data_IF_136063837207
#
_entry.id   IF_136063837207
#
_cell.length_a   1.000
_cell.length_b   1.000
_cell.length_c   1.000
_cell.angle_alpha   90.00
_cell.angle_beta   90.00
_cell.angle_gamma   90.00
#
_symmetry.space_group_name_H-M   'P 1'
#
loop_
_entity.id
_entity.type
_entity.pdbx_description
1 polymer ?
#
# COMPACT_ATOMS: atom_id res chain seq x y z
N UNK A 1 16.44 -7.62 8.90
CA UNK A 1 16.31 -8.80 9.98
C UNK A 1 16.43 -10.14 9.76
N UNK A 2 17.98 -10.17 9.24
CA UNK A 2 18.25 -11.79 8.81
C UNK A 2 18.23 -12.31 7.59
N UNK A 3 17.19 -11.82 6.80
CA UNK A 3 17.25 -12.59 5.21
C UNK A 3 17.73 -11.42 4.17
N UNK A 4 19.09 -11.47 4.60
CA UNK A 4 19.45 -10.23 3.83
C UNK A 4 19.44 -10.98 1.73
N UNK A 5 19.99 -12.21 1.86
CA UNK A 5 20.00 -12.86 0.20
C UNK A 5 19.04 -12.52 -0.15
N UNK A 6 17.62 -13.40 0.53
CA UNK A 6 16.01 -12.93 0.06
C UNK A 6 16.13 -12.14 -0.52
N UNK A 7 16.11 -10.91 0.18
CA UNK A 7 15.73 -9.20 0.34
C UNK A 7 16.38 -9.12 -0.74
N UNK A 8 17.93 -9.45 -1.43
CA UNK A 8 18.63 -8.70 -2.74
C UNK A 8 18.44 -9.37 -3.91
N UNK A 9 17.69 -11.18 -3.54
CA UNK A 9 17.08 -11.82 -5.01
C UNK A 9 15.60 -11.20 -4.96
N UNK A 10 15.01 -10.83 -4.24
CA UNK A 10 13.53 -9.92 -4.28
C UNK A 10 13.92 -8.69 -5.09
N UNK A 11 15.18 -7.80 -4.60
CA UNK A 11 15.12 -6.69 -5.41
C UNK A 11 15.58 -6.40 -7.25
N UNK A 12 16.70 -7.68 -7.08
CA UNK A 12 16.87 -7.97 -8.35
C UNK A 12 16.02 -8.40 -9.57
N UNK A 13 15.08 -8.88 -8.58
CA UNK A 13 13.44 -9.75 -9.57
C UNK A 13 13.08 -8.10 -10.03
N UNK A 14 12.93 -7.56 -9.03
CA UNK A 14 11.80 -6.20 -8.89
C UNK A 14 12.41 -5.53 -10.61
N UNK A 15 13.76 -5.29 -10.61
CA UNK A 15 14.61 -4.49 -11.41
C UNK A 15 14.80 -5.57 -12.40
N UNK A 16 14.80 -6.44 -12.37
CA UNK A 16 14.84 -7.33 -14.08
C UNK A 16 13.50 -7.28 -14.57
N UNK A 17 11.95 -7.13 -14.05
CA UNK A 17 10.85 -7.28 -14.41
C UNK A 17 10.04 -6.35 -14.42
N UNK A 18 10.40 -5.10 -14.07
CA UNK A 18 10.03 -3.88 -14.63
C UNK A 18 9.89 -3.50 -15.76
N UNK A 19 8.40 -2.86 -16.15
CA UNK A 19 8.37 -2.97 -17.49
C UNK A 19 9.02 -1.69 -18.14
N UNK A 20 8.80 -1.31 -19.41
CA UNK A 20 9.16 -0.12 -20.14
C UNK A 20 8.80 1.11 -19.60
N UNK A 21 7.36 1.10 -19.26
CA UNK A 21 6.86 2.22 -18.40
C UNK A 21 6.81 2.35 -17.43
N UNK A 22 7.55 1.42 -16.60
CA UNK A 22 8.40 1.62 -15.44
C UNK A 22 6.56 0.94 -14.39
N UNK A 23 6.19 0.21 -15.01
CA UNK A 23 5.01 -0.40 -14.07
C UNK A 23 5.49 -1.80 -13.98
N UNK A 24 4.91 -2.47 -13.42
CA UNK A 24 4.99 -3.98 -12.88
C UNK A 24 3.30 -4.75 -13.53
N UNK A 25 2.84 -5.56 -14.03
CA UNK A 25 1.71 -6.55 -13.93
C UNK A 25 1.61 -7.01 -12.70
N UNK A 26 -0.36 -6.40 -12.30
CA UNK A 26 -0.37 -7.11 -11.13
C UNK A 26 -0.54 -8.39 -10.63
N UNK A 27 -0.62 -9.03 -11.68
CA UNK A 27 -0.19 -10.62 -11.61
C UNK A 27 1.26 -10.88 -12.49
N UNK A 28 1.83 -12.10 -11.39
CA UNK A 28 3.43 -12.31 -12.26
C UNK A 28 3.30 -13.76 -12.40
N UNK A 29 2.14 -14.63 -13.59
CA UNK A 29 3.06 -15.50 -14.17
C UNK A 29 2.18 -16.80 -13.69
N UNK A 30 1.26 -16.62 -12.42
CA UNK A 30 1.11 -18.19 -12.18
C UNK A 30 -0.49 -17.83 -11.69
N UNK A 31 -1.34 -18.54 -11.73
CA UNK A 31 -2.54 -18.44 -11.08
C UNK A 31 -2.19 -20.34 -10.68
N UNK A 32 -2.89 -20.24 -9.13
CA UNK A 32 -2.76 -21.15 -8.52
C UNK A 32 -4.30 -21.92 -8.39
N UNK A 33 -4.69 -23.00 -9.00
CA UNK A 33 -5.22 -23.89 -8.84
C UNK A 33 -5.49 -25.10 -7.35
N UNK A 34 -6.96 -25.01 -6.78
CA UNK A 34 -7.00 -25.85 -5.86
C UNK A 34 -6.95 -27.18 -6.78
N UNK A 35 -6.46 -28.11 -6.65
CA UNK A 35 -6.39 -29.35 -7.20
C UNK A 35 -7.18 -30.17 -6.00
N UNK A 36 -8.39 -30.72 -5.94
CA UNK A 36 -9.18 -31.56 -5.18
C UNK A 36 -8.69 -33.32 -4.91
N UNK A 37 -8.18 -33.67 -6.33
CA UNK A 37 -7.83 -34.93 -5.85
C UNK A 37 -6.49 -35.02 -5.25
N UNK A 38 -5.69 -34.09 -4.76
CA UNK A 38 -4.39 -34.22 -4.00
C UNK A 38 -4.50 -33.26 -2.79
N UNK A 39 -5.70 -32.13 -2.91
CA UNK A 39 -5.90 -31.45 -1.33
C UNK A 39 -5.39 -29.89 -1.21
N UNK A 40 -4.14 -29.93 -2.58
CA UNK A 40 -3.18 -28.58 -2.01
C UNK A 40 -3.42 -27.42 -3.61
N UNK A 41 -2.81 -26.64 -3.52
CA UNK A 41 -2.72 -25.72 -4.18
C UNK A 41 -1.59 -26.08 -5.40
N UNK A 42 -2.06 -25.65 -6.50
CA UNK A 42 -0.88 -26.49 -7.75
C UNK A 42 -0.76 -25.45 -8.72
N UNK A 43 0.45 -24.77 -8.42
CA UNK A 43 0.86 -23.89 -9.60
C UNK A 43 0.41 -24.25 -10.98
N UNK A 44 -0.40 -23.29 -11.45
CA UNK A 44 -0.15 -23.40 -12.86
C UNK A 44 0.54 -22.23 -13.94
N UNK A 45 1.19 -22.32 -14.80
CA UNK A 45 1.71 -20.75 -15.81
C UNK A 45 0.12 -21.01 -16.63
N UNK A 46 -0.24 -19.82 -16.21
CA UNK A 46 -1.29 -19.39 -17.23
C UNK A 46 -0.45 -18.24 -17.99
N UNK A 47 -1.26 -18.37 -19.70
CA UNK A 47 -0.59 -17.12 -20.51
C UNK A 47 -1.81 -15.86 -19.78
N UNK A 48 -2.99 -15.84 -19.15
CA UNK A 48 -3.62 -15.10 -18.33
C UNK A 48 -3.42 -14.88 -17.46
N UNK A 49 -2.29 -14.01 -17.26
CA UNK A 49 -1.78 -12.91 -16.34
C UNK A 49 -2.72 -11.64 -16.11
N UNK A 50 -3.12 -11.13 -15.51
CA UNK A 50 -3.60 -9.86 -15.28
C UNK A 50 -2.71 -8.81 -15.82
N UNK A 51 -2.65 -8.35 -17.13
CA UNK A 51 -2.31 -6.97 -17.72
C UNK A 51 -2.53 -6.14 -17.38
N UNK A 52 -2.87 -5.61 -16.04
CA UNK A 52 -3.08 -4.60 -15.23
C UNK A 52 -2.11 -3.98 -14.66
N UNK A 53 -1.86 -3.06 -14.74
CA UNK A 53 -0.99 -2.11 -14.18
C UNK A 53 -0.83 -1.32 -12.95
N UNK A 54 -1.19 -1.95 -11.85
CA UNK A 54 -2.04 -1.52 -10.71
C UNK A 54 -0.76 -0.66 -10.08
N UNK A 55 -1.22 1.12 -10.25
CA UNK A 55 -0.26 2.18 -9.76
C UNK A 55 -0.03 2.35 -8.43
N UNK A 56 -0.85 1.74 -7.62
CA UNK A 56 -0.65 1.59 -5.53
C UNK A 56 0.30 0.31 -5.97
N UNK A 57 0.80 -0.71 -6.69
CA UNK A 57 1.64 -2.11 -6.54
C UNK A 57 2.89 -1.91 -7.21
N UNK A 58 3.00 -0.45 -8.04
CA UNK A 58 4.03 0.10 -9.19
C UNK A 58 5.04 1.03 -7.62
N UNK A 59 4.45 1.67 -7.32
CA UNK A 59 4.81 2.62 -6.40
C UNK A 59 5.60 1.74 -4.88
N UNK A 60 5.26 1.04 -4.28
CA UNK A 60 5.80 0.13 -3.11
C UNK A 60 6.79 -0.17 -3.64
N UNK A 61 7.95 -0.01 -4.67
CA UNK A 61 9.12 -0.20 -4.61
C UNK A 61 9.52 0.86 -3.96
N UNK A 62 9.14 2.33 -3.95
CA UNK A 62 9.79 3.17 -3.23
C UNK A 62 9.88 3.11 -1.54
N UNK A 63 8.63 2.87 -0.85
CA UNK A 63 8.46 2.45 0.43
C UNK A 63 9.59 1.34 0.75
N UNK A 64 9.88 0.27 0.24
CA UNK A 64 10.62 -0.75 0.28
C UNK A 64 12.08 -0.30 0.39
N UNK A 65 12.39 0.50 -0.57
CA UNK A 65 13.67 0.63 -1.00
C UNK A 65 13.94 1.87 0.11
N UNK A 66 13.37 2.71 0.43
CA UNK A 66 13.43 4.01 1.80
C UNK A 66 13.57 3.00 3.44
N UNK A 67 12.79 2.37 3.12
CA UNK A 67 12.89 1.10 4.90
C UNK A 67 13.83 0.20 4.86
N UNK A 68 14.52 -0.16 3.66
CA UNK A 68 15.79 -0.87 3.29
C UNK A 68 17.09 -0.04 3.77
N UNK A 69 16.92 1.39 3.30
CA UNK A 69 17.71 1.97 3.42
C UNK A 69 18.07 2.47 5.17
N UNK A 70 16.71 2.76 5.61
CA UNK A 70 16.76 3.17 7.14
C UNK A 70 17.23 2.05 7.40
N UNK A 71 17.37 0.52 7.36
CA UNK A 71 17.87 -0.06 8.29
C UNK A 71 19.58 -0.38 7.74
N UNK A 72 19.75 -0.48 6.59
CA UNK A 72 21.23 -0.68 6.35
C UNK A 72 22.40 0.43 5.80
N UNK A 73 21.13 1.86 5.84
CA UNK A 73 22.47 3.32 5.79
C UNK A 73 23.07 3.27 4.17
N UNK A 74 22.64 2.01 3.66
CA UNK A 74 23.65 2.31 2.19
C UNK A 74 23.33 2.88 1.10
N UNK A 75 23.68 4.47 1.08
CA UNK A 75 24.00 5.02 0.09
C UNK A 75 24.03 4.19 -1.74
N UNK A 76 25.17 3.06 -1.65
CA UNK A 76 25.26 2.89 -2.88
C UNK A 76 24.05 1.80 -3.28
N UNK A 77 23.52 0.93 -2.51
CA UNK A 77 22.48 -0.17 -2.64
C UNK A 77 21.23 1.09 -2.93
N UNK A 78 21.22 2.12 -2.67
CA UNK A 78 19.84 3.21 -2.60
C UNK A 78 20.56 3.39 -4.23
N UNK A 79 21.58 3.93 -4.54
CA UNK A 79 21.82 4.59 -5.88
C UNK A 79 21.09 3.54 -7.05
N UNK A 80 21.68 2.41 -6.83
CA UNK A 80 21.81 1.33 -7.40
C UNK A 80 19.87 0.90 -8.31
N UNK A 81 18.75 0.99 -6.72
CA UNK A 81 17.77 0.83 -7.70
C UNK A 81 16.86 1.89 -7.58
N UNK A 82 17.81 3.08 -7.63
CA UNK A 82 16.91 4.34 -8.23
C UNK A 82 16.40 4.25 -9.57
N UNK A 83 17.15 4.09 -10.47
CA UNK A 83 16.51 4.34 -11.67
C UNK A 83 15.06 2.98 -11.77
N UNK A 84 14.97 2.19 -10.95
CA UNK A 84 13.54 1.25 -10.94
C UNK A 84 12.82 2.55 -10.20
N UNK A 85 13.41 3.18 -8.93
CA UNK A 85 12.35 3.80 -7.88
C UNK A 85 11.60 5.07 -9.29
N UNK A 86 12.55 5.31 -9.85
CA UNK A 86 12.50 6.71 -10.99
C UNK A 86 11.54 6.63 -11.64
N UNK A 87 11.63 5.26 -12.45
CA UNK A 87 10.99 5.16 -13.58
C UNK A 87 9.18 4.49 -13.02
N UNK A 88 9.34 4.05 -11.63
CA UNK A 88 8.09 3.74 -11.20
C UNK A 88 7.15 4.82 -10.57
N UNK A 89 7.86 5.44 -10.10
CA UNK A 89 7.36 6.97 -9.42
C UNK A 89 6.65 7.32 -11.41
N UNK A 90 7.74 8.11 -12.08
CA UNK A 90 6.77 8.38 -12.97
C UNK A 90 5.90 8.29 -13.74
N UNK A 91 5.40 6.93 -13.79
CA UNK A 91 4.62 6.18 -14.28
C UNK A 91 3.57 6.12 -13.18
N UNK A 92 3.75 5.91 -11.94
CA UNK A 92 2.44 6.78 -10.98
C UNK A 92 1.97 8.07 -11.11
N UNK A 93 3.15 9.19 -11.31
CA UNK A 93 2.23 10.56 -11.16
C UNK A 93 1.76 10.74 -12.96
N UNK A 94 2.44 10.19 -14.19
CA UNK A 94 1.49 10.27 -15.33
C UNK A 94 0.32 9.91 -15.14
N UNK A 95 -0.45 8.83 -14.09
CA UNK A 95 -1.45 8.65 -14.13
C UNK A 95 -2.21 9.31 -13.02
N UNK A 96 -2.12 10.48 -12.51
CA UNK A 96 -2.56 11.38 -11.69
C UNK A 96 -3.18 12.42 -12.63
N UNK A 97 -4.72 12.87 -12.25
CA UNK A 97 -5.58 13.52 -12.87
C UNK A 97 -5.00 15.40 -12.77
N UNK A 98 -5.60 16.07 -13.25
CA UNK A 98 -5.51 17.17 -12.90
C UNK A 98 -6.05 17.78 -11.69
N UNK A 99 -7.68 16.70 -11.16
CA UNK A 99 -8.05 16.70 -9.99
C UNK A 99 -7.03 16.41 -9.04
N UNK A 100 -5.82 16.14 -8.81
CA UNK A 100 -5.09 15.75 -8.24
C UNK A 100 -5.27 14.06 -7.75
N UNK A 101 -6.21 13.47 -7.64
CA UNK A 101 -6.57 11.73 -7.78
C UNK A 101 -6.04 10.89 -8.83
N UNK A 102 -5.30 9.55 -7.89
CA UNK A 102 -4.16 8.99 -9.24
C UNK A 102 -5.08 7.79 -9.31
N UNK A 103 -5.24 7.44 -10.67
CA UNK A 103 -5.82 6.20 -11.27
C UNK A 103 -5.61 4.80 -10.44
N UNK A 104 -6.73 3.97 -10.24
CA UNK A 104 -5.87 2.96 -9.54
C UNK A 104 -5.29 1.81 -10.42
N UNK A 105 -5.35 2.19 -11.60
CA UNK A 105 -4.85 1.31 -12.47
C UNK A 105 -4.33 1.62 -13.94
N UNK A 106 -3.15 1.46 -14.83
CA UNK A 106 -3.33 2.10 -16.47
C UNK A 106 -3.18 0.42 -17.01
N UNK A 107 -4.54 0.29 -17.65
CA UNK A 107 -5.30 -0.86 -18.69
C UNK A 107 -4.87 -0.70 -19.96
N UNK A 108 -4.73 -1.65 -20.85
CA UNK A 108 -5.00 -1.52 -22.03
C UNK A 108 -5.58 -0.69 -22.87
N UNK A 109 -5.33 -0.65 -24.17
CA UNK A 109 -6.45 0.44 -24.58
C UNK A 109 -8.20 0.09 -24.48
N UNK A 110 -8.09 -0.89 -24.36
CA UNK A 110 -9.88 -1.65 -24.26
C UNK A 110 -10.61 -1.37 -23.03
N UNK A 111 -9.93 -0.73 -22.20
CA UNK A 111 -10.70 -1.11 -20.60
C UNK A 111 -9.88 0.42 -19.94
N UNK A 112 -10.20 1.89 -20.47
CA UNK A 112 -9.82 2.76 -19.88
C UNK A 112 -10.47 2.77 -18.06
N UNK A 113 -9.53 2.63 -17.20
CA UNK A 113 -9.72 2.95 -15.94
C UNK A 113 -9.49 4.26 -15.61
N UNK A 114 -11.13 4.70 -15.20
CA UNK A 114 -10.93 6.14 -15.00
C UNK A 114 -11.35 6.55 -13.35
N UNK A 115 -11.24 5.14 -12.81
CA UNK A 115 -11.40 5.54 -11.13
C UNK A 115 -10.33 5.47 -10.00
N UNK A 116 -10.77 5.87 -9.20
CA UNK A 116 -9.23 6.12 -8.11
C UNK A 116 -9.76 5.52 -6.75
N UNK A 117 -8.85 4.81 -5.73
CA UNK A 117 -9.29 4.16 -4.44
C UNK A 117 -8.73 5.13 -3.68
N UNK A 118 -9.40 5.31 -2.57
CA UNK A 118 -8.85 6.01 -1.56
C UNK A 118 -7.38 5.16 -0.65
N UNK A 119 -7.68 3.67 -0.92
CA UNK A 119 -6.45 3.03 -0.03
C UNK A 119 -5.61 3.03 -1.18
N UNK A 120 -5.74 3.19 -2.52
CA UNK A 120 -4.60 2.97 -3.13
C UNK A 120 -3.77 4.53 -3.21
N UNK A 121 -4.31 5.66 -3.22
CA UNK A 121 -3.95 6.92 -3.26
C UNK A 121 -3.53 7.35 -1.64
N UNK A 122 -3.66 6.58 -0.84
CA UNK A 122 -3.20 7.11 0.66
C UNK A 122 -1.78 5.61 0.50
N UNK A 123 -1.66 5.06 0.00
CA UNK A 123 -0.41 4.18 0.00
C UNK A 123 0.56 4.55 -1.01
N UNK A 124 -0.34 5.23 -2.49
CA UNK A 124 0.89 6.39 -3.15
C UNK A 124 1.54 7.64 -2.51
N UNK A 125 0.25 7.99 -1.31
CA UNK A 125 0.85 9.28 -0.69
C UNK A 125 1.69 8.67 -0.39
N UNK A 126 2.16 7.67 0.73
CA UNK A 126 3.26 7.37 1.57
C UNK A 126 4.48 7.27 0.73
N UNK A 127 4.25 6.15 -0.62
CA UNK A 127 5.11 6.12 -1.10
C UNK A 127 5.81 7.35 -2.17
N UNK A 128 5.34 8.13 -2.77
CA UNK A 128 5.68 9.50 -3.13
C UNK A 128 6.88 9.93 -1.78
N UNK A 129 6.37 10.10 -0.44
CA UNK A 129 6.82 10.92 0.46
C UNK A 129 8.12 9.86 0.75
N UNK A 130 8.37 8.35 0.49
CA UNK A 130 9.43 7.31 0.93
C UNK A 130 10.51 8.14 -0.35
N UNK A 131 9.64 8.03 -1.67
CA UNK A 131 10.49 8.53 -3.01
C UNK A 131 11.28 9.80 -2.75
N UNK A 132 10.55 10.78 -2.02
CA UNK A 132 10.81 12.13 -2.24
C UNK A 132 12.38 11.37 -1.13
N UNK A 133 12.23 11.60 0.04
CA UNK A 133 13.27 10.89 0.81
C UNK A 133 14.32 10.52 0.26
N UNK A 134 14.53 9.28 -0.56
CA UNK A 134 15.80 8.62 -1.15
C UNK A 134 16.52 9.51 -2.02
N UNK A 135 15.26 10.39 -2.91
CA UNK A 135 16.30 11.58 -3.78
C UNK A 135 17.36 12.66 -2.93
N UNK A 136 16.11 12.87 -1.54
CA UNK A 136 16.77 14.00 -0.87
C UNK A 136 18.31 13.40 -0.54
N UNK A 137 18.29 11.98 -0.14
CA UNK A 137 19.70 10.91 0.39
C UNK A 137 20.51 11.51 -0.82
N UNK A 138 20.43 11.14 -1.86
CA UNK A 138 21.24 10.93 -3.12
C UNK A 138 21.17 12.29 -4.16
N UNK A 139 20.73 13.15 -3.13
CA UNK A 139 21.18 14.70 -3.45
C UNK A 139 20.13 15.45 -5.15
N UNK A 140 19.05 14.67 -5.41
CA UNK A 140 18.63 14.39 -6.72
C UNK A 140 16.86 15.33 -6.42
N UNK A 141 17.35 16.21 -7.52
CA UNK A 141 15.99 17.53 -7.91
C UNK A 141 14.82 16.38 -8.31
N UNK A 142 13.41 16.45 -7.25
CA UNK A 142 12.31 15.92 -8.01
C UNK A 142 11.06 17.02 -7.25
N UNK A 143 11.39 18.28 -7.51
CA UNK A 143 9.89 18.96 -7.13
C UNK A 143 8.96 18.98 -8.13
N UNK A 144 8.62 17.83 -8.83
CA UNK A 144 7.10 17.58 -10.00
C UNK A 144 6.76 16.36 -8.62
N UNK A 145 7.41 15.77 -8.42
CA UNK A 145 7.11 15.06 -7.29
C UNK A 145 6.16 15.43 -5.94
N UNK A 146 7.09 16.87 -5.50
CA UNK A 146 6.56 16.84 -4.38
C UNK A 146 5.18 17.89 -4.92
N UNK A 147 5.00 18.74 -6.07
CA UNK A 147 3.73 19.18 -6.33
C UNK A 147 2.30 17.95 -6.80
N UNK A 148 2.95 16.72 -6.85
CA UNK A 148 2.40 15.60 -7.32
C UNK A 148 1.79 15.08 -6.10
N UNK A 149 2.79 14.83 -5.08
CA UNK A 149 2.13 14.76 -3.95
C UNK A 149 1.24 15.61 -3.13
N UNK A 150 1.43 16.95 -3.19
CA UNK A 150 0.98 18.21 -2.68
C UNK A 150 -0.56 17.63 -3.44
N UNK A 151 -0.98 17.36 -4.73
CA UNK A 151 -2.24 17.53 -5.26
C UNK A 151 -3.05 16.31 -4.60
N UNK A 152 -2.29 15.14 -4.67
CA UNK A 152 -2.50 13.61 -4.23
C UNK A 152 -3.45 14.17 -3.01
N UNK A 153 -2.42 14.90 -2.08
CA UNK A 153 -2.86 14.67 -0.61
C UNK A 153 -4.47 15.74 -0.50
N UNK A 154 -4.43 16.70 -0.84
CA UNK A 154 -5.57 17.54 -1.53
C UNK A 154 -6.94 16.65 -2.08
N UNK A 155 -6.63 16.30 -2.65
CA UNK A 155 -8.04 15.42 -4.06
C UNK A 155 -8.24 14.49 -2.14
N UNK A 156 -7.17 13.43 -1.73
CA UNK A 156 -8.07 12.31 -0.36
C UNK A 156 -9.04 13.30 0.61
N UNK A 157 -7.95 14.13 0.96
CA UNK A 157 -8.73 15.37 1.99
C UNK A 157 -9.59 15.84 1.88
N UNK A 158 -9.79 16.50 0.51
CA UNK A 158 -10.93 17.75 0.50
C UNK A 158 -12.23 17.03 -0.53
N UNK A 159 -11.81 15.91 -1.68
CA UNK A 159 -12.54 15.98 -2.47
C UNK A 159 -13.02 14.37 -2.88
N UNK A 160 -13.80 14.22 -1.86
CA UNK A 160 -14.33 12.65 -1.80
C UNK A 160 -14.83 12.00 -2.93
N UNK A 161 -15.59 13.35 -3.94
CA UNK A 161 -16.26 12.65 -4.93
C UNK A 161 -15.63 12.14 -6.22
N UNK A 162 -13.92 12.30 -6.16
CA UNK A 162 -12.95 11.79 -6.76
C UNK A 162 -12.41 10.51 -6.75
N UNK A 163 -13.38 9.90 -6.15
CA UNK A 163 -13.27 8.48 -5.57
C UNK A 163 -14.61 7.41 -5.56
N UNK A 164 -14.16 6.84 -5.74
CA UNK A 164 -15.28 5.39 -5.99
C UNK A 164 -17.02 5.61 -7.13
N UNK A 165 -16.07 6.21 -8.09
CA UNK A 165 -17.30 7.22 -9.19
C UNK A 165 -17.55 5.94 -10.09
N UNK A 166 -16.94 4.65 -10.21
CA UNK A 166 -17.71 3.73 -11.32
C UNK A 166 -18.51 2.56 -10.73
N UNK A 167 -17.48 2.41 -9.44
CA UNK A 167 -18.13 1.10 -8.56
C UNK A 167 -18.74 1.42 -6.86
N UNK A 168 -19.14 0.33 -6.27
CA UNK A 168 -19.60 0.87 -4.95
C UNK A 168 -18.84 1.43 -3.76
N UNK A 169 -19.63 2.34 -3.21
CA UNK A 169 -18.28 3.21 -2.32
C UNK A 169 -17.44 1.69 -1.49
N UNK A 170 -16.11 2.17 -1.25
CA UNK A 170 -15.44 1.14 0.05
C UNK A 170 -15.42 1.90 1.06
N UNK A 171 -16.08 2.54 1.36
CA UNK A 171 -16.19 3.39 2.55
C UNK A 171 -16.35 2.35 3.72
N UNK A 172 -17.36 1.49 3.59
CA UNK A 172 -17.60 -0.26 3.70
C UNK A 172 -16.07 -0.90 4.48
N UNK A 173 -14.83 -0.61 3.88
CA UNK A 173 -13.31 -1.52 4.49
C UNK A 173 -13.41 -0.23 5.32
N UNK A 174 -12.43 -1.06 6.16
CA UNK A 174 -11.82 0.04 7.52
C UNK A 174 -10.77 0.33 7.11
N UNK A 175 -10.01 -0.14 5.94
CA UNK A 175 -9.10 0.41 5.06
C UNK A 175 -9.22 1.70 4.94
N UNK A 176 -10.90 1.94 4.10
CA UNK A 176 -10.88 3.74 3.76
C UNK A 176 -10.90 4.92 4.69
N UNK A 177 -11.32 3.83 5.96
CA UNK A 177 -11.30 4.68 7.40
C UNK A 177 -9.89 5.25 8.14
N UNK A 178 -8.60 4.17 8.29
CA UNK A 178 -7.70 4.45 8.95
C UNK A 178 -6.17 4.87 8.11
N UNK A 179 -6.23 4.22 6.48
CA UNK A 179 -5.33 4.62 5.80
C UNK A 179 -4.87 5.84 5.55
N UNK A 180 -5.89 7.04 5.46
CA UNK A 180 -5.68 8.44 5.38
C UNK A 180 -4.85 9.22 6.81
N UNK A 181 -4.84 8.56 7.74
CA UNK A 181 -4.28 8.60 9.34
C UNK A 181 -2.88 7.70 8.94
N UNK A 182 -2.92 6.39 8.81
CA UNK A 182 -1.76 5.57 8.53
C UNK A 182 -1.01 6.12 7.65
N UNK A 183 -1.33 6.52 6.32
CA UNK A 183 -0.30 6.81 5.25
C UNK A 183 0.50 9.03 5.85
N UNK A 184 -0.83 9.56 6.83
CA UNK A 184 0.22 10.95 6.99
C UNK A 184 -0.69 12.24 6.12
N UNK A 185 -1.74 11.43 5.34
CA UNK A 185 -2.37 12.40 4.25
C UNK A 185 -3.41 13.38 5.96
N UNK A 186 -3.94 13.39 6.93
CA UNK A 186 -4.40 13.47 7.85
C UNK A 186 -3.50 13.85 8.77
N UNK A 187 -3.69 15.76 9.55
CA UNK A 187 -2.66 15.81 10.21
C UNK A 187 -3.18 15.05 11.25
N UNK A 188 -2.20 15.12 12.74
CA UNK A 188 -1.92 14.65 13.86
C UNK A 188 -3.28 14.97 14.56
N UNK A 189 -3.67 16.39 14.55
CA UNK A 189 -4.76 16.78 15.40
C UNK A 189 -6.54 16.16 14.63
N UNK A 190 -6.74 15.96 13.21
CA UNK A 190 -7.91 15.78 13.45
C UNK A 190 -7.85 14.18 13.35
N UNK A 191 -6.76 13.71 12.80
CA UNK A 191 -6.44 11.97 13.12
C UNK A 191 -6.85 11.77 14.28
N UNK A 192 -6.80 11.75 15.65
CA UNK A 192 -7.91 11.46 16.73
C UNK A 192 -9.10 11.31 16.89
N UNK A 193 -9.90 12.41 16.49
CA UNK A 193 -10.84 13.05 16.04
C UNK A 193 -11.50 11.23 15.02
N UNK A 194 -11.70 12.00 13.86
CA UNK A 194 -11.45 11.39 12.98
C UNK A 194 -11.68 9.32 13.08
N UNK A 195 -10.40 8.85 13.58
CA UNK A 195 -10.56 7.69 14.35
C UNK A 195 -11.67 7.22 15.07
N UNK A 196 -11.47 8.04 16.06
CA UNK A 196 -12.51 7.06 17.36
C UNK A 196 -14.33 7.16 16.57
N UNK A 197 -14.15 8.46 15.40
CA UNK A 197 -15.56 8.78 15.30
C UNK A 197 -15.99 7.40 14.70
N UNK A 198 -15.33 6.40 14.02
CA UNK A 198 -16.04 5.06 13.50
C UNK A 198 -15.47 3.92 14.18
N UNK A 199 -14.67 4.29 15.36
CA UNK A 199 -14.39 3.39 16.22
C UNK A 199 -15.01 1.58 16.36
N UNK A 200 -16.29 1.96 17.07
CA UNK A 200 -17.46 1.12 17.08
C UNK A 200 -17.85 0.26 15.89
N UNK A 201 -17.77 0.96 15.13
CA UNK A 201 -17.97 -0.10 13.09
C UNK A 201 -17.12 -0.62 13.20
N UNK A 202 -15.84 -0.41 13.37
CA UNK A 202 -14.70 -1.43 12.93
C UNK A 202 -13.76 -2.19 13.78
N UNK A 203 -13.98 -1.71 15.47
CA UNK A 203 -13.11 -2.49 16.13
C UNK A 203 -14.06 -3.09 16.89
N UNK A 204 -13.64 -4.58 17.22
CA UNK A 204 -14.17 -5.49 18.22
C UNK A 204 -13.40 -5.55 19.57
N UNK A 205 -14.16 -5.21 20.59
CA UNK A 205 -13.32 -5.48 22.00
C UNK A 205 -12.49 -6.97 21.55
N UNK A 206 -11.31 -7.04 22.65
CA UNK A 206 -10.67 -8.42 22.69
C UNK A 206 -10.22 -9.18 21.26
N UNK A 207 -10.77 -8.62 20.33
CA UNK A 207 -10.52 -9.93 19.23
C UNK A 207 -9.77 -8.86 17.90
N UNK A 208 -10.02 -7.54 17.95
CA UNK A 208 -9.43 -6.38 16.68
C UNK A 208 -10.02 -5.89 15.78
N UNK A 209 -9.08 -5.53 14.74
CA UNK A 209 -10.35 -4.86 13.41
C UNK A 209 -10.93 -5.87 12.38
N UNK A 210 -12.30 -5.25 12.15
CA UNK A 210 -13.02 -5.47 11.10
C UNK A 210 -12.37 -4.76 10.16
N UNK A 211 -12.09 -6.14 8.41
CA UNK A 211 -12.19 -5.88 7.58
C UNK A 211 -13.04 -5.05 6.84
N UNK A 212 -14.46 -5.50 7.09
CA UNK A 212 -15.43 -4.98 6.54
C UNK A 212 -16.64 -4.91 8.10
N UNK A 213 -17.31 -3.39 7.88
CA UNK A 213 -18.38 -2.92 8.91
C UNK A 213 -19.25 -3.90 9.20
N UNK A 214 -19.76 -4.27 8.33
CA UNK A 214 -21.24 -5.11 7.85
C UNK A 214 -21.42 -6.79 8.07
N UNK A 215 -19.87 -7.24 7.97
CA UNK A 215 -19.06 -8.30 8.01
C UNK A 215 -18.57 -8.59 9.66
N UNK A 216 -18.58 -10.03 10.32
CA UNK A 216 -17.54 -9.91 11.01
C UNK A 216 -16.31 -11.08 11.01
N UNK A 217 -15.61 -10.26 9.84
CA UNK A 217 -14.04 -11.10 9.38
C UNK A 217 -13.57 -9.91 10.36
N UNK A 218 -12.77 -9.99 11.54
CA UNK A 218 -11.62 -9.49 11.61
C UNK A 218 -10.52 -10.28 11.24
N UNK A 219 -9.56 -9.79 10.85
CA UNK A 219 -8.11 -9.84 10.24
C UNK A 219 -7.01 -9.53 11.03
N UNK A 220 -6.06 -10.20 11.10
CA UNK A 220 -4.70 -9.87 11.40
C UNK A 220 -4.14 -8.56 10.75
N UNK A 221 -4.37 -8.57 9.96
CA UNK A 221 -3.75 -7.38 9.00
C UNK A 221 -4.35 -6.06 9.48
N UNK A 222 -5.45 -5.70 9.33
CA UNK A 222 -6.11 -4.89 9.90
C UNK A 222 -5.87 -4.33 11.12
N UNK A 223 -6.03 -5.03 11.88
CA UNK A 223 -5.56 -4.87 13.47
C UNK A 223 -4.22 -4.61 13.64
N UNK A 224 -3.35 -4.89 12.77
CA UNK A 224 -2.01 -4.55 12.65
C UNK A 224 -1.32 -3.11 12.10
N UNK A 225 -2.26 -3.19 11.33
CA UNK A 225 -2.39 -1.53 10.73
C UNK A 225 -3.06 -0.49 11.94
N UNK A 226 -3.96 -0.87 12.07
CA UNK A 226 -5.07 0.35 13.13
C UNK A 226 -3.92 0.12 14.24
N UNK A 227 -3.12 -0.85 14.50
CA UNK A 227 -2.17 -0.92 16.04
C UNK A 227 -1.08 0.11 15.16
N UNK A 228 -0.65 -0.25 14.14
CA UNK A 228 0.40 0.96 13.66
C UNK A 228 -0.08 2.95 13.63
N UNK A 229 -1.36 2.55 12.70
CA UNK A 229 -1.94 4.18 13.25
C UNK A 229 -2.17 4.36 14.44
N UNK A 230 -2.72 4.03 15.61
CA UNK A 230 -2.99 4.10 16.99
C UNK A 230 -1.60 4.84 17.61
N UNK A 231 -0.29 3.94 17.11
CA UNK A 231 0.82 4.56 17.74
C UNK A 231 1.62 5.54 16.76
N UNK A 232 1.37 5.83 15.52
CA UNK A 232 1.55 6.97 15.06
C UNK A 232 0.92 8.67 15.17
N UNK A 233 -0.16 8.44 16.23
CA UNK A 233 -1.33 9.69 16.65
C UNK A 233 -0.98 9.51 17.90
N UNK A 234 0.11 8.56 18.83
CA UNK A 234 0.46 8.64 20.04
C UNK A 234 -0.18 7.53 20.94
N UNK A 235 -1.59 7.38 20.65
CA UNK A 235 -1.92 6.49 20.93
C UNK A 235 -1.95 4.90 21.82
N UNK A 236 0.24 5.03 22.55
CA UNK A 236 0.85 3.59 22.16
C UNK A 236 0.10 2.69 23.12
N UNK A 237 -0.62 2.84 24.26
CA UNK A 237 -1.20 1.75 24.94
C UNK A 237 -2.27 1.15 24.39
N UNK A 238 -2.96 1.75 23.89
CA UNK A 238 -4.01 1.25 23.00
C UNK A 238 -3.68 0.62 21.75
N UNK A 239 -2.44 1.27 21.01
CA UNK A 239 -1.70 0.39 19.79
C UNK A 239 -1.21 -1.58 20.37
N UNK A 240 -0.73 -0.95 21.97
CA UNK A 240 -0.29 -2.64 22.30
C UNK A 240 -1.38 -3.18 22.30
N UNK A 241 -2.56 -2.55 23.34
CA UNK A 241 -3.80 -3.44 23.17
C UNK A 241 -4.21 -3.83 21.81
N UNK A 242 -4.48 -3.65 21.46
CA UNK A 242 -4.99 -4.27 19.85
C UNK A 242 -3.69 -4.91 19.05
N UNK A 243 -2.42 -4.75 19.41
CA UNK A 243 -1.28 -5.68 18.24
C UNK A 243 -1.72 -7.13 19.20
N UNK A 244 -1.98 -6.67 20.70
CA UNK A 244 -2.09 -8.07 21.74
C UNK A 244 -3.01 -8.80 21.10
N UNK A 245 -4.38 -8.24 20.76
CA UNK A 245 -5.31 -9.11 20.27
C UNK A 245 -4.98 -10.25 19.35
N UNK A 246 -3.95 -10.33 18.28
CA UNK A 246 -3.15 -10.94 17.41
C UNK A 246 -2.86 -12.06 17.86
N UNK A 247 -2.43 -12.12 19.01
CA UNK A 247 -1.66 -13.23 19.77
C UNK A 247 -2.14 -14.28 20.40
N UNK A 248 -3.78 -14.52 20.07
CA UNK A 248 -4.71 -14.88 20.14
C UNK A 248 -4.41 -16.05 19.07
N UNK A 249 -4.18 -16.00 17.89
CA UNK A 249 -4.43 -16.46 16.50
C UNK A 249 -3.41 -16.80 16.10
N UNK A 250 -2.40 -16.88 17.03
CA UNK A 250 -0.31 -17.22 16.47
C UNK A 250 -0.90 -19.11 16.87
N UNK A 251 -0.21 -19.61 16.20
CA UNK A 251 0.26 -20.84 16.02
C UNK A 251 1.26 -21.17 16.69
N UNK A 252 1.47 -22.70 17.31
CA UNK A 252 2.47 -23.41 17.29
C UNK A 252 3.86 -22.91 16.58
N UNK A 253 3.95 -22.93 15.60
CA UNK A 253 5.18 -22.94 14.33
C UNK A 253 5.49 -21.08 14.64
N UNK A 254 4.27 -19.94 15.28
CA UNK A 254 4.73 -19.08 15.08
C UNK A 254 3.87 -18.20 13.95
N UNK A 255 3.36 -18.58 13.14
CA UNK A 255 2.62 -17.84 12.10
C UNK A 255 1.19 -17.65 12.38
N UNK A 256 0.18 -16.68 12.10
CA UNK A 256 -0.69 -16.00 12.19
C UNK A 256 -1.80 -16.66 10.92
N UNK A 257 -2.66 -16.89 12.28
CA UNK A 257 -4.32 -17.08 10.89
C UNK A 257 -5.03 -16.41 10.29
#
# INVERSE_FOLDING_TARGET
LGFKKEKNLGFEYLINSQLEDGSWYGQLGSTVEFDEDTGSFVGKESDAGSFTRDTNFSAYIATASWHDYLINKSKEDLLKLWPTIYNAISFVIENQSVNGEIRWAAEDENAPNDDALVTGCCSIYKSLICAINCAKVLEINVDEWKESLKKLGDAIKNKPELFDRTWDSKQRFSMDWYYPILCGVVSKKEAKEKLFSKWEKFVVDGIGCKCVKDQPWVTIAETAELAITLKKIGESKLAEEMLSYTHQWKDESGAYW
#
